data_IF_771555427909
#
_entry.id   IF_771555427909
#
_cell.length_a   1.000
_cell.length_b   1.000
_cell.length_c   1.000
_cell.angle_alpha   90.00
_cell.angle_beta   90.00
_cell.angle_gamma   90.00
#
_symmetry.space_group_name_H-M   'P 1'
#
loop_
_entity.id
_entity.type
_entity.pdbx_description
1 polymer ?
#
# COMPACT_ATOMS: atom_id res chain seq x y z
N UNK A 1 23.21 -22.62 22.17
CA UNK A 1 21.90 -22.97 21.53
C UNK A 1 20.96 -21.10 21.38
N UNK A 2 21.89 -20.92 20.35
CA UNK A 2 22.12 -18.93 19.98
C UNK A 2 20.73 -18.28 19.48
N UNK A 3 20.39 -17.85 20.87
CA UNK A 3 19.34 -16.07 20.84
C UNK A 3 19.38 -15.49 20.05
N UNK A 4 20.65 -15.45 19.14
CA UNK A 4 20.68 -14.83 17.80
C UNK A 4 19.49 -15.56 16.48
N UNK A 5 19.28 -16.77 16.24
CA UNK A 5 18.80 -17.49 15.83
C UNK A 5 17.37 -17.56 15.86
N UNK A 6 16.30 -17.57 17.34
CA UNK A 6 15.40 -17.03 17.56
C UNK A 6 14.82 -15.88 17.42
N UNK A 7 15.71 -14.98 17.45
CA UNK A 7 15.03 -13.24 16.74
C UNK A 7 15.11 -13.01 15.40
N UNK A 8 16.02 -13.88 14.89
CA UNK A 8 16.13 -13.93 13.18
C UNK A 8 14.34 -14.59 12.69
N UNK A 9 14.70 -16.05 13.63
CA UNK A 9 13.02 -16.74 13.09
C UNK A 9 12.19 -15.93 13.48
N UNK A 10 11.89 -14.96 14.87
CA UNK A 10 10.94 -14.62 15.07
C UNK A 10 10.55 -13.18 14.41
N UNK A 11 11.61 -12.62 13.76
CA UNK A 11 11.55 -11.50 13.24
C UNK A 11 10.85 -11.32 11.74
N UNK A 12 11.72 -12.75 11.16
CA UNK A 12 10.91 -13.64 9.49
C UNK A 12 9.36 -13.71 9.48
N UNK A 13 9.05 -14.58 10.57
CA UNK A 13 8.18 -15.09 10.93
C UNK A 13 7.14 -13.95 11.19
N UNK A 14 7.32 -12.72 11.58
CA UNK A 14 6.45 -11.41 12.07
C UNK A 14 5.91 -10.79 10.80
N UNK A 15 7.06 -10.66 9.44
CA UNK A 15 7.53 -9.89 8.65
C UNK A 15 6.45 -10.73 7.70
N UNK A 16 6.25 -11.85 7.73
CA UNK A 16 5.74 -12.77 6.61
C UNK A 16 3.98 -12.68 6.93
N UNK A 17 3.70 -12.94 8.35
CA UNK A 17 2.11 -12.57 8.94
C UNK A 17 2.11 -11.15 8.74
N UNK A 18 2.65 -10.13 8.53
CA UNK A 18 2.18 -8.51 8.27
C UNK A 18 1.84 -8.82 6.59
N UNK A 19 2.33 -9.30 5.78
CA UNK A 19 2.10 -9.11 4.38
C UNK A 19 0.79 -9.97 4.49
N UNK A 20 0.58 -11.29 5.05
CA UNK A 20 -1.14 -12.36 4.92
C UNK A 20 -2.11 -11.31 5.58
N UNK A 21 -2.02 -10.17 6.70
CA UNK A 21 -2.77 -9.48 7.34
C UNK A 21 -3.56 -8.19 6.23
N UNK A 22 -2.35 -7.49 5.97
CA UNK A 22 -2.68 -6.85 4.84
C UNK A 22 -2.91 -7.30 3.44
N UNK A 23 -3.44 -8.48 3.00
CA UNK A 23 -3.74 -8.20 1.63
C UNK A 23 -4.69 -7.30 1.02
N UNK A 24 -4.12 -6.70 -0.28
CA UNK A 24 -4.63 -5.83 -0.85
C UNK A 24 -6.23 -6.00 -1.30
N UNK A 25 -6.85 -4.74 -0.70
CA UNK A 25 -8.22 -4.77 -0.48
C UNK A 25 -8.68 -4.84 -1.59
N UNK A 26 -9.54 -5.46 -2.29
CA UNK A 26 -10.11 -6.12 -3.04
C UNK A 26 -11.72 -5.30 -3.10
N UNK A 27 -12.28 -4.86 -1.72
CA UNK A 27 -13.86 -4.27 -1.72
C UNK A 27 -13.09 -2.80 -0.64
N UNK A 28 -13.85 -1.70 -1.28
CA UNK A 28 -13.67 -0.84 -0.95
C UNK A 28 -14.31 -0.51 0.93
N UNK A 29 -12.95 -0.12 1.40
CA UNK A 29 -13.16 0.25 2.83
C UNK A 29 -12.63 1.22 2.82
N UNK A 30 -12.61 2.44 2.18
CA UNK A 30 -11.98 3.79 2.38
C UNK A 30 -12.68 4.05 4.22
N UNK A 31 -13.84 4.24 4.07
CA UNK A 31 -15.07 4.76 5.27
C UNK A 31 -14.62 4.49 6.45
N UNK A 32 -14.10 3.09 7.14
CA UNK A 32 -14.25 2.71 7.69
C UNK A 32 -12.46 2.71 8.40
N UNK A 33 -11.71 2.17 7.27
CA UNK A 33 -10.22 2.29 7.21
C UNK A 33 -9.62 3.07 7.05
N UNK A 34 -10.09 4.17 5.93
CA UNK A 34 -8.87 5.21 5.84
C UNK A 34 -8.63 5.01 4.71
N UNK A 35 -8.22 3.89 4.11
CA UNK A 35 -7.42 3.04 2.93
C UNK A 35 -7.70 3.07 1.82
N UNK A 36 -7.71 3.34 0.65
CA UNK A 36 -7.88 3.32 -0.84
C UNK A 36 -7.31 2.09 -1.57
N UNK A 37 -8.45 1.37 -2.26
CA UNK A 37 -7.73 0.68 -3.36
C UNK A 37 -6.84 1.03 -4.36
N UNK A 38 -5.95 0.66 -5.11
CA UNK A 38 -5.35 1.22 -6.49
C UNK A 38 -6.68 2.02 -7.26
N UNK A 39 -8.06 0.99 -7.56
CA UNK A 39 -8.53 1.62 -8.69
C UNK A 39 -9.48 3.26 -8.05
N UNK A 40 -9.31 2.81 -7.10
CA UNK A 40 -10.18 4.26 -5.91
C UNK A 40 -9.12 5.21 -5.91
N UNK A 41 -8.05 5.23 -5.41
CA UNK A 41 -6.89 5.82 -5.97
C UNK A 41 -6.75 6.77 -7.21
N UNK A 42 -6.86 5.92 -8.42
CA UNK A 42 -6.51 6.38 -9.33
C UNK A 42 -7.89 7.70 -10.03
N UNK A 43 -9.14 7.10 -9.57
CA UNK A 43 -10.59 7.64 -9.94
C UNK A 43 -10.09 8.90 -8.93
N UNK A 44 -9.80 8.98 -7.37
CA UNK A 44 -9.62 10.32 -6.94
C UNK A 44 -8.94 11.05 -7.26
N UNK A 45 -7.99 10.03 -8.25
CA UNK A 45 -6.74 11.50 -8.46
C UNK A 45 -7.59 12.14 -9.88
N UNK A 46 -8.05 11.30 -10.83
CA UNK A 46 -8.71 11.88 -11.95
C UNK A 46 -9.89 13.04 -11.72
N UNK A 47 -10.52 12.53 -11.04
CA UNK A 47 -11.56 13.34 -10.23
C UNK A 47 -10.52 15.25 -9.83
N UNK A 48 -9.14 14.71 -8.87
CA UNK A 48 -8.57 16.21 -8.93
C UNK A 48 -8.05 16.43 -9.97
N UNK A 49 -7.53 16.15 -11.14
CA UNK A 49 -6.83 16.90 -11.92
C UNK A 49 -8.10 17.39 -12.93
N UNK A 50 -9.41 17.02 -13.03
CA UNK A 50 -10.32 17.52 -13.39
C UNK A 50 -10.93 19.12 -12.87
N UNK A 51 -11.19 18.37 -11.68
CA UNK A 51 -11.87 19.98 -11.11
C UNK A 51 -10.61 20.85 -10.34
N UNK A 52 -9.03 20.51 -10.59
CA UNK A 52 -8.22 21.31 -10.23
C UNK A 52 -7.24 21.17 -11.27
N UNK A 53 -7.11 22.36 -12.11
CA UNK A 53 -6.29 21.78 -13.78
C UNK A 53 -4.49 22.51 -13.58
N UNK A 54 -4.12 23.13 -11.72
CA UNK A 54 -3.13 22.89 -11.58
C UNK A 54 -2.06 21.74 -11.32
N UNK A 55 -3.19 20.32 -10.96
CA UNK A 55 -2.59 19.05 -10.71
C UNK A 55 -2.17 17.92 -11.91
N UNK A 56 -2.07 17.35 -11.96
CA UNK A 56 -1.43 16.28 -12.99
C UNK A 56 -1.05 14.97 -12.76
N UNK A 57 -0.94 13.87 -13.38
CA UNK A 57 -0.18 12.67 -13.03
C UNK A 57 1.47 13.08 -13.60
N UNK A 58 1.81 11.85 -13.18
CA UNK A 58 3.44 12.15 -13.01
C UNK A 58 3.33 10.66 -13.21
N UNK A 59 4.75 10.14 -13.97
CA UNK A 59 5.37 8.82 -14.44
C UNK A 59 5.47 8.39 -13.18
N UNK A 60 5.93 7.36 -12.59
CA UNK A 60 7.21 6.83 -11.64
C UNK A 60 8.53 7.23 -11.74
N UNK A 61 9.00 7.77 -10.83
CA UNK A 61 10.63 8.43 -10.90
C UNK A 61 11.57 8.07 -11.18
N UNK A 62 11.20 6.39 -10.58
CA UNK A 62 11.94 5.05 -11.15
C UNK A 62 10.71 4.16 -11.73
N UNK A 63 11.78 3.73 -13.03
CA UNK A 63 10.90 2.68 -13.46
C UNK A 63 11.04 1.54 -13.09
N UNK A 64 11.85 1.19 -12.49
CA UNK A 64 12.39 0.09 -11.85
C UNK A 64 11.68 -0.59 -10.34
N UNK A 65 11.16 0.78 -10.04
CA UNK A 65 10.34 0.35 -8.42
C UNK A 65 8.84 0.51 -8.84
#
# INVERSE_FOLDING_TARGET
MDMQNLVNNLKSTALSVGEMLTPVLKESKFRETGVLTPEEFVIAGDHLVHHCSTWQWSKAADPSR
#
